data_IF_016315615989
#
_entry.id   IF_016315615989
#
_cell.length_a   1.000
_cell.length_b   1.000
_cell.length_c   1.000
_cell.angle_alpha   90.00
_cell.angle_beta   90.00
_cell.angle_gamma   90.00
#
_symmetry.space_group_name_H-M   'P 1'
#
loop_
_entity.id
_entity.type
_entity.pdbx_description
1 polymer ?
#
# COMPACT_ATOMS: atom_id res chain seq x y z
N UNK A 1 15.78 3.33 12.57
CA UNK A 1 16.17 2.18 11.52
C UNK A 1 15.05 2.30 10.66
N UNK A 2 15.58 2.65 9.50
CA UNK A 2 14.43 2.60 8.03
C UNK A 2 14.03 1.75 7.48
N UNK A 3 12.76 1.08 7.66
CA UNK A 3 12.27 0.16 7.76
C UNK A 3 11.83 -0.01 6.33
N UNK A 4 11.51 0.79 5.54
CA UNK A 4 11.49 1.00 3.93
C UNK A 4 12.95 0.55 3.61
N UNK A 5 14.12 1.27 3.34
CA UNK A 5 15.39 1.35 2.79
C UNK A 5 15.62 -0.32 3.12
N UNK A 6 15.06 -1.13 4.46
CA UNK A 6 15.30 -2.63 4.55
C UNK A 6 14.47 -3.09 3.89
N UNK A 7 13.43 -2.75 3.30
CA UNK A 7 12.08 -3.77 2.17
C UNK A 7 12.62 -4.00 1.39
N UNK A 8 13.49 -2.88 0.73
CA UNK A 8 13.93 -2.24 -0.77
C UNK A 8 14.82 -3.02 -0.98
N UNK A 9 15.78 -3.22 0.45
CA UNK A 9 16.77 -4.54 -0.01
C UNK A 9 16.29 -5.94 0.10
N UNK A 10 15.11 -6.21 1.03
CA UNK A 10 14.75 -7.67 0.87
C UNK A 10 14.30 -7.78 -0.39
N UNK A 11 13.61 -6.84 -1.33
CA UNK A 11 13.02 -7.17 -2.30
C UNK A 11 14.61 -7.31 -3.74
N UNK A 12 15.22 -6.85 -3.36
CA UNK A 12 16.32 -6.91 -4.17
C UNK A 12 16.63 -8.17 -4.39
N UNK A 13 16.99 -8.78 -3.10
CA UNK A 13 17.80 -10.00 -2.48
C UNK A 13 16.98 -11.11 -3.00
N UNK A 14 15.55 -10.49 -3.02
CA UNK A 14 14.40 -12.07 -3.47
C UNK A 14 14.63 -11.80 -5.08
N UNK A 15 14.58 -11.01 -5.59
CA UNK A 15 14.78 -11.14 -6.71
C UNK A 15 15.66 -11.58 -7.53
N UNK A 16 17.20 -11.17 -6.92
CA UNK A 16 18.40 -11.49 -6.68
C UNK A 16 18.67 -13.07 -6.77
N UNK A 17 18.08 -13.93 -5.63
CA UNK A 17 18.17 -15.22 -5.70
C UNK A 17 17.20 -15.89 -6.49
N UNK A 18 15.93 -15.52 -6.80
CA UNK A 18 15.06 -15.79 -8.25
C UNK A 18 15.59 -16.11 -9.53
N UNK A 19 16.40 -15.19 -9.55
CA UNK A 19 17.06 -15.00 -10.89
C UNK A 19 18.56 -15.78 -10.90
N UNK A 20 19.12 -15.63 -9.42
CA UNK A 20 19.87 -17.05 -10.05
C UNK A 20 19.97 -18.18 -9.38
N UNK A 21 19.03 -18.38 -9.09
CA UNK A 21 18.31 -20.13 -9.11
C UNK A 21 17.54 -20.33 -10.47
N UNK A 22 17.18 -19.42 -10.89
CA UNK A 22 16.17 -19.73 -12.38
C UNK A 22 15.09 -20.66 -11.97
N UNK A 23 14.40 -20.51 -10.52
CA UNK A 23 13.11 -20.83 -10.20
C UNK A 23 12.19 -19.29 -10.19
N UNK A 24 10.73 -19.49 -11.31
CA UNK A 24 10.18 -18.55 -11.50
C UNK A 24 8.35 -19.05 -10.96
N UNK A 25 8.20 -19.64 -9.98
CA UNK A 25 7.02 -19.81 -9.86
C UNK A 25 6.35 -18.82 -8.41
N UNK A 26 5.27 -18.35 -8.50
CA UNK A 26 4.89 -17.67 -7.76
C UNK A 26 4.33 -18.45 -6.52
N UNK A 27 4.78 -19.15 -6.36
CA UNK A 27 4.54 -20.24 -4.90
C UNK A 27 5.69 -20.23 -4.07
N UNK A 28 6.78 -20.34 -4.94
CA UNK A 28 8.56 -20.00 -4.58
C UNK A 28 8.56 -18.81 -4.01
N UNK A 29 8.33 -18.00 -4.55
CA UNK A 29 8.42 -16.56 -4.53
C UNK A 29 8.16 -15.62 -3.40
N UNK A 30 6.93 -16.57 -3.15
CA UNK A 30 6.21 -15.90 -1.96
C UNK A 30 6.23 -16.50 -0.45
N UNK A 31 7.21 -17.63 -0.84
CA UNK A 31 7.75 -18.72 0.31
C UNK A 31 9.67 -17.74 0.34
N UNK A 32 9.90 -17.46 -0.24
CA UNK A 32 10.97 -17.07 -0.09
C UNK A 32 10.75 -15.18 0.25
N UNK A 33 10.17 -14.78 -0.02
CA UNK A 33 9.49 -13.30 0.59
C UNK A 33 9.12 -13.48 2.13
N UNK A 34 8.38 -14.86 2.48
CA UNK A 34 8.16 -15.06 3.23
C UNK A 34 9.08 -15.49 4.50
N UNK A 35 10.17 -16.22 3.79
CA UNK A 35 11.44 -16.40 4.77
C UNK A 35 12.55 -15.23 5.01
N UNK A 36 12.49 -14.25 3.96
CA UNK A 36 13.59 -13.19 3.77
C UNK A 36 12.86 -12.49 5.12
N UNK A 37 11.92 -11.56 5.16
CA UNK A 37 11.00 -10.98 5.72
C UNK A 37 11.34 -11.63 7.24
N UNK A 38 10.97 -12.48 7.48
CA UNK A 38 11.45 -13.63 8.90
C UNK A 38 12.36 -13.56 9.33
N UNK A 39 13.03 -13.88 8.62
CA UNK A 39 14.72 -13.23 9.20
C UNK A 39 15.46 -12.19 9.44
N UNK A 40 15.14 -11.17 9.17
CA UNK A 40 15.10 -9.94 9.19
C UNK A 40 13.82 -9.29 10.41
N UNK A 41 13.37 -9.76 10.35
CA UNK A 41 12.72 -9.19 11.33
C UNK A 41 11.60 -8.06 11.30
N UNK A 42 11.15 -8.14 9.80
CA UNK A 42 10.37 -7.02 9.24
C UNK A 42 9.14 -7.59 8.73
N UNK A 43 7.92 -6.62 9.34
CA UNK A 43 7.04 -6.61 8.42
C UNK A 43 6.78 -6.21 6.94
N UNK A 44 5.84 -7.13 6.36
CA UNK A 44 5.41 -6.32 5.13
C UNK A 44 4.61 -5.11 5.13
N UNK A 45 4.42 -4.48 4.33
CA UNK A 45 3.65 -3.08 4.02
C UNK A 45 2.37 -3.53 4.13
N UNK A 46 1.99 -2.48 5.49
CA UNK A 46 0.04 -3.24 5.47
C UNK A 46 0.01 -1.78 6.23
N UNK A 47 -1.75 -2.42 6.63
CA UNK A 47 -2.58 -1.36 7.63
C UNK A 47 -2.71 -1.81 9.30
N UNK A 48 -3.60 -1.91 9.44
CA UNK A 48 -3.86 -2.33 10.73
C UNK A 48 -3.36 -3.78 10.88
N UNK A 49 -4.06 -4.34 10.21
CA UNK A 49 -4.45 -5.75 10.37
C UNK A 49 -3.17 -6.94 9.32
N UNK A 50 -2.92 -7.76 9.65
CA UNK A 50 -2.14 -8.85 9.30
C UNK A 50 -2.89 -10.18 8.53
N UNK A 51 -3.53 -9.67 7.44
CA UNK A 51 -4.42 -10.95 6.50
C UNK A 51 -2.97 -12.36 5.87
N UNK A 52 -3.97 -13.63 5.96
CA UNK A 52 -3.10 -14.19 6.19
C UNK A 52 -2.24 -14.56 4.90
N UNK A 53 -2.32 -14.08 3.73
CA UNK A 53 -2.35 -14.19 2.20
C UNK A 53 -1.11 -12.37 2.23
N UNK A 54 -0.82 -12.46 3.18
CA UNK A 54 0.11 -10.63 3.23
C UNK A 54 1.39 -10.92 2.64
N UNK A 55 1.70 -11.96 2.61
CA UNK A 55 3.20 -12.37 1.57
C UNK A 55 2.91 -12.16 -0.11
N UNK A 56 1.37 -12.90 -0.34
CA UNK A 56 1.34 -12.69 -1.43
C UNK A 56 1.27 -11.21 -2.03
N UNK A 57 0.88 -10.67 -0.78
CA UNK A 57 0.30 -8.85 -1.38
C UNK A 57 1.70 -7.98 -1.65
N UNK A 58 2.47 -9.04 -1.18
CA UNK A 58 3.87 -8.58 -1.35
C UNK A 58 4.70 -8.35 -2.70
N UNK A 59 3.93 -9.76 -3.74
CA UNK A 59 4.41 -9.28 -4.68
C UNK A 59 3.98 -8.14 -5.71
N UNK A 60 3.20 -7.58 -5.11
CA UNK A 60 2.78 -6.20 -6.11
C UNK A 60 4.51 -4.98 -5.53
N UNK A 61 4.92 -5.42 -4.53
CA UNK A 61 6.44 -4.16 -4.10
C UNK A 61 7.18 -5.12 -4.86
N UNK A 62 7.48 -6.46 -4.96
CA UNK A 62 8.50 -7.13 -5.90
C UNK A 62 8.43 -6.75 -7.13
N UNK A 63 7.10 -6.74 -7.73
CA UNK A 63 7.28 -6.46 -9.24
C UNK A 63 7.07 -4.77 -9.29
N UNK A 64 6.76 -3.70 -8.40
CA UNK A 64 7.49 -2.47 -8.54
C UNK A 64 8.32 -2.44 -8.53
N UNK A 65 9.49 -3.10 -7.67
CA UNK A 65 10.51 -2.91 -7.69
C UNK A 65 11.61 -3.65 -8.98
N UNK A 66 11.35 -4.91 -9.08
CA UNK A 66 11.62 -5.57 -10.12
C UNK A 66 11.39 -4.56 -11.80
N UNK A 67 10.24 -3.85 -12.21
CA UNK A 67 9.96 -2.92 -13.35
C UNK A 67 10.89 -1.83 -13.08
N UNK A 68 10.11 -0.66 -11.69
CA UNK A 68 10.18 0.47 -12.24
C UNK A 68 11.99 0.79 -11.09
N UNK A 69 12.37 0.24 -10.63
CA UNK A 69 13.90 0.08 -9.82
C UNK A 69 14.67 -0.53 -10.81
N UNK A 70 14.75 -1.66 -10.87
CA UNK A 70 15.92 -2.43 -11.55
C UNK A 70 15.93 -2.76 -12.76
N UNK A 71 14.45 -2.38 -13.40
CA UNK A 71 14.16 -2.77 -14.83
C UNK A 71 14.60 -3.97 -15.71
N UNK A 72 13.97 -4.80 -14.56
CA UNK A 72 14.55 -6.11 -15.25
C UNK A 72 13.36 -7.17 -15.88
N UNK A 73 12.78 -6.40 -15.98
CA UNK A 73 11.84 -7.48 -16.62
C UNK A 73 11.75 -7.64 -17.82
N UNK A 74 12.19 -6.94 -18.81
CA UNK A 74 12.81 -7.38 -20.39
C UNK A 74 14.39 -8.28 -20.53
N UNK A 75 14.95 -8.50 -19.51
CA UNK A 75 16.07 -9.66 -19.15
C UNK A 75 15.31 -10.86 -18.73
N UNK A 76 14.10 -10.66 -17.76
CA UNK A 76 14.08 -11.97 -17.57
C UNK A 76 12.05 -12.37 -17.69
N UNK A 77 11.93 -12.03 -18.59
CA UNK A 77 10.50 -12.89 -19.15
C UNK A 77 9.87 -13.84 -18.45
N UNK A 78 10.44 -14.53 -17.82
CA UNK A 78 9.70 -15.73 -16.68
C UNK A 78 8.91 -14.93 -15.59
N UNK A 79 9.50 -13.83 -15.05
CA UNK A 79 9.15 -12.98 -14.19
C UNK A 79 7.64 -12.53 -14.54
N UNK A 80 7.87 -12.20 -15.86
CA UNK A 80 6.01 -11.07 -16.40
C UNK A 80 5.17 -12.26 -16.28
N UNK A 81 5.81 -13.74 -16.12
CA UNK A 81 4.63 -15.11 -15.91
C UNK A 81 3.85 -14.93 -14.69
N UNK A 82 4.90 -14.86 -14.03
CA UNK A 82 5.01 -14.66 -12.13
C UNK A 82 3.90 -13.62 -11.90
N UNK A 83 4.39 -12.30 -12.78
CA UNK A 83 3.49 -11.17 -12.32
C UNK A 83 2.41 -10.80 -12.95
N UNK A 84 1.18 -11.80 -13.48
CA UNK A 84 0.31 -11.54 -14.40
C UNK A 84 -0.66 -10.43 -13.98
N UNK A 85 -1.09 -10.89 -12.77
CA UNK A 85 -1.77 -10.62 -11.65
C UNK A 85 -1.56 -8.83 -11.13
N UNK A 86 -0.50 -8.67 -10.96
CA UNK A 86 0.27 -7.15 -10.91
C UNK A 86 0.03 -6.46 -12.00
N UNK A 87 0.78 -7.17 -13.42
CA UNK A 87 0.53 -6.15 -14.95
C UNK A 87 -0.95 -6.12 -14.79
N UNK A 88 -1.91 -6.64 -14.17
CA UNK A 88 -2.93 -5.97 -14.38
C UNK A 88 -3.48 -5.00 -13.31
N UNK A 89 -3.23 -5.36 -11.90
CA UNK A 89 -3.32 -4.04 -10.99
C UNK A 89 -2.35 -2.96 -11.60
N UNK A 90 -1.66 -2.78 -12.31
CA UNK A 90 -1.02 -1.76 -12.79
C UNK A 90 -1.98 -1.05 -14.26
N UNK A 91 -2.29 -1.59 -15.31
CA UNK A 91 -3.13 -1.44 -16.00
C UNK A 91 -4.33 -1.01 -15.23
N UNK A 92 -4.79 -1.56 -14.36
CA UNK A 92 -6.67 -0.90 -13.72
C UNK A 92 -5.90 0.08 -12.86
N UNK A 93 -5.01 0.41 -12.42
CA UNK A 93 -4.73 2.26 -12.16
C UNK A 93 -3.77 2.66 -12.82
N UNK A 94 -3.53 2.87 -14.26
CA UNK A 94 -3.38 3.49 -15.35
C UNK A 94 -4.64 4.27 -15.78
N UNK A 95 -5.99 2.99 -15.94
CA UNK A 95 -7.04 3.46 -16.87
C UNK A 95 -7.81 4.12 -15.51
N UNK A 96 -7.94 3.96 -14.31
CA UNK A 96 -8.52 4.75 -13.18
C UNK A 96 -7.88 5.88 -13.44
N UNK A 97 -6.12 6.72 -13.86
CA UNK A 97 -5.69 7.60 -13.73
C UNK A 97 -5.79 9.09 -15.58
N UNK A 98 -5.78 7.88 -15.93
CA UNK A 98 -5.47 8.39 -17.37
C UNK A 98 -7.01 8.23 -18.51
N UNK A 99 -7.61 7.54 -18.15
CA UNK A 99 -9.03 7.49 -18.70
C UNK A 99 -10.32 8.25 -18.46
N UNK A 100 -11.15 8.32 -19.42
CA UNK A 100 -12.75 8.93 -18.83
C UNK A 100 -13.14 7.92 -18.08
N UNK A 101 -14.12 8.29 -17.19
CA UNK A 101 -15.11 7.42 -16.17
C UNK A 101 -15.30 6.24 -17.08
N UNK A 102 -16.17 6.11 -16.99
CA UNK A 102 -17.16 5.29 -18.17
C UNK A 102 -15.73 4.01 -18.71
N UNK A 103 -14.93 4.25 -19.67
CA UNK A 103 -13.89 4.14 -20.77
C UNK A 103 -13.04 3.20 -19.40
N UNK A 104 -12.69 3.70 -18.19
CA UNK A 104 -12.04 2.86 -17.51
C UNK A 104 -12.65 2.38 -16.58
N UNK A 105 -14.29 2.52 -15.95
CA UNK A 105 -14.60 1.51 -15.40
C UNK A 105 -14.96 -0.05 -16.11
N UNK A 106 -15.50 0.39 -17.72
CA UNK A 106 -15.43 -0.85 -18.71
C UNK A 106 -14.21 -1.65 -19.16
N UNK A 107 -12.54 -1.02 -18.10
CA UNK A 107 -11.54 -1.41 -19.04
C UNK A 107 -11.10 -2.05 -17.41
N UNK A 108 -11.75 -1.24 -16.12
CA UNK A 108 -11.36 -2.15 -15.23
C UNK A 108 -12.38 -3.68 -14.93
N UNK A 109 -13.24 -3.67 -15.59
CA UNK A 109 -13.95 -4.81 -15.57
C UNK A 109 -13.61 -5.99 -16.57
N UNK A 110 -13.29 -5.60 -17.43
CA UNK A 110 -12.64 -6.48 -18.44
C UNK A 110 -11.23 -7.07 -18.14
N UNK A 111 -10.75 -6.60 -17.48
CA UNK A 111 -9.03 -7.00 -16.79
C UNK A 111 -10.08 -7.78 -15.08
N UNK A 112 -10.60 -7.31 -14.59
CA UNK A 112 -11.21 -8.26 -13.43
C UNK A 112 -12.89 -8.35 -13.77
N UNK A 113 -13.43 -9.51 -14.75
CA UNK A 113 -14.99 -9.76 -14.96
C UNK A 113 -15.43 -9.60 -13.59
N UNK A 114 -14.91 -9.90 -12.36
CA UNK A 114 -15.60 -10.03 -10.39
C UNK A 114 -15.54 -9.61 -9.70
N UNK A 115 -14.76 -7.98 -10.40
CA UNK A 115 -14.45 -7.13 -9.59
C UNK A 115 -15.13 -6.91 -8.22
N UNK A 116 -14.63 -7.04 -7.25
CA UNK A 116 -14.91 -7.36 -5.87
C UNK A 116 -14.15 -6.67 -4.85
N UNK A 117 -14.40 -6.49 -3.56
CA UNK A 117 -13.83 -5.24 -2.62
C UNK A 117 -12.37 -5.61 -2.32
N UNK A 118 -12.07 -6.78 -2.44
CA UNK A 118 -10.47 -7.18 -2.17
C UNK A 118 -9.61 -6.93 -3.63
N UNK A 119 -10.06 -7.08 -4.83
CA UNK A 119 -9.32 -6.47 -5.92
C UNK A 119 -9.06 -5.28 -6.07
N UNK A 120 -10.33 -4.56 -5.43
CA UNK A 120 -9.88 -3.25 -5.72
C UNK A 120 -9.50 -2.68 -4.59
N UNK A 121 -9.45 -2.85 -3.56
CA UNK A 121 -8.41 -2.67 -2.58
C UNK A 121 -6.77 -3.08 -2.99
N UNK A 122 -6.31 -3.87 -3.89
CA UNK A 122 -5.34 -4.61 -4.16
C UNK A 122 -4.90 -3.44 -5.70
N UNK A 123 -5.89 -2.96 -6.59
CA UNK A 123 -5.59 -1.91 -7.34
C UNK A 123 -4.98 -0.53 -6.61
N UNK A 124 -5.60 -0.27 -5.36
CA UNK A 124 -5.20 0.55 -4.62
C UNK A 124 -4.19 0.67 -3.79
N UNK A 125 -4.13 -0.47 -3.42
CA UNK A 125 -2.84 -1.25 -2.78
C UNK A 125 -1.65 -0.89 -4.16
N UNK A 126 -1.79 -0.99 -4.92
CA UNK A 126 -0.51 -1.29 -5.93
C UNK A 126 -0.25 0.62 -6.29
N UNK A 127 -1.00 1.60 -6.43
CA UNK A 127 -1.23 2.57 -6.03
C UNK A 127 -0.14 3.37 -5.16
N UNK A 128 -0.51 2.68 -3.76
CA UNK A 128 -0.04 3.04 -2.82
C UNK A 128 1.30 2.67 -2.58
N UNK A 129 1.88 1.59 -2.85
CA UNK A 129 2.96 1.26 -2.79
C UNK A 129 4.03 1.84 -3.83
N UNK A 130 3.38 1.73 -4.83
CA UNK A 130 4.13 3.38 -5.86
C UNK A 130 4.87 4.31 -5.14
N UNK A 131 3.38 4.89 -4.34
CA UNK A 131 3.67 6.38 -3.81
C UNK A 131 4.90 5.79 -2.62
N UNK A 132 4.63 5.05 -1.78
CA UNK A 132 5.29 4.58 -0.47
C UNK A 132 6.83 4.22 -0.63
N UNK A 133 7.08 3.95 -2.36
CA UNK A 133 8.47 3.12 -2.24
C UNK A 133 8.96 4.73 -2.88
N UNK A 134 8.36 6.34 -3.55
CA UNK A 134 8.93 7.28 -3.89
C UNK A 134 8.99 7.30 -5.38
N UNK A 135 8.31 5.99 -5.95
CA UNK A 135 7.82 6.38 -7.44
C UNK A 135 6.78 7.11 -7.91
N UNK A 136 6.19 7.45 -7.65
CA UNK A 136 4.75 8.80 -7.32
C UNK A 136 5.03 9.17 -6.03
N UNK A 137 4.16 10.54 -6.48
CA UNK A 137 3.72 11.40 -5.64
C UNK A 137 2.46 11.06 -4.90
N UNK A 138 2.29 12.03 -4.27
CA UNK A 138 0.80 11.92 -2.79
C UNK A 138 -0.43 12.54 -4.34
N UNK A 139 -0.02 13.62 -5.27
CA UNK A 139 -1.33 13.75 -5.60
C UNK A 139 -1.56 12.44 -6.80
N UNK A 140 -0.43 11.71 -6.89
CA UNK A 140 -1.40 10.40 -8.44
C UNK A 140 -2.34 9.70 -6.94
N UNK A 141 -1.58 9.65 -5.52
CA UNK A 141 -2.49 8.75 -4.78
C UNK A 141 -3.91 9.70 -4.80
N UNK A 142 -3.76 10.67 -4.19
CA UNK A 142 -4.82 11.34 -4.04
C UNK A 142 -6.00 11.43 -5.36
N UNK A 143 -5.50 11.23 -6.83
CA UNK A 143 -6.06 10.87 -7.92
C UNK A 143 -6.62 10.16 -7.59
N UNK A 144 -5.85 8.76 -7.85
CA UNK A 144 -6.39 7.48 -8.03
C UNK A 144 -7.90 7.36 -7.21
N UNK A 145 -7.41 7.85 -5.53
CA UNK A 145 -8.77 7.71 -4.61
C UNK A 145 -9.92 8.30 -5.32
N UNK A 146 -9.89 9.49 -5.24
CA UNK A 146 -10.53 10.47 -6.01
C UNK A 146 -11.60 9.51 -7.37
N UNK A 147 -10.66 9.61 -8.05
CA UNK A 147 -11.28 8.48 -9.60
C UNK A 147 -11.71 7.36 -8.97
N UNK A 148 -11.55 6.28 -8.38
CA UNK A 148 -11.42 5.24 -7.80
C UNK A 148 -13.08 5.47 -6.81
N UNK A 149 -13.56 6.74 -6.26
CA UNK A 149 -14.55 6.94 -5.75
C UNK A 149 -15.50 7.46 -6.32
N UNK A 150 -15.49 8.05 -7.77
CA UNK A 150 -16.47 8.48 -8.75
C UNK A 150 -16.94 7.42 -9.36
N UNK A 151 -15.75 6.44 -10.03
CA UNK A 151 -15.80 5.13 -10.87
C UNK A 151 -16.04 4.22 -10.06
N UNK A 152 -16.44 3.95 -8.86
CA UNK A 152 -16.95 3.02 -7.96
C UNK A 152 -18.33 3.22 -6.86
N UNK A 153 -19.03 3.98 -7.40
CA UNK A 153 -19.54 4.61 -6.08
C UNK A 153 -20.16 3.26 -5.12
N UNK A 154 -20.80 2.40 -6.23
CA UNK A 154 -20.97 0.91 -5.47
C UNK A 154 -20.20 0.19 -4.44
N UNK A 155 -18.98 0.63 -4.41
CA UNK A 155 -17.43 0.41 -3.43
C UNK A 155 -17.23 1.40 -2.64
N UNK A 156 -18.02 2.49 -2.87
CA UNK A 156 -17.52 3.76 -2.17
C UNK A 156 -16.73 3.16 -0.78
N UNK A 157 -17.08 2.73 0.18
CA UNK A 157 -16.85 1.98 1.51
C UNK A 157 -15.78 1.33 1.36
N UNK A 158 -14.99 0.75 0.62
CA UNK A 158 -13.86 -0.16 0.25
C UNK A 158 -12.67 1.36 0.26
N UNK A 159 -13.44 2.10 -0.87
CA UNK A 159 -12.58 3.49 -1.18
C UNK A 159 -12.31 4.29 0.01
N UNK A 160 -13.29 4.21 1.37
CA UNK A 160 -12.98 5.39 2.00
C UNK A 160 -12.45 4.85 3.14
N UNK A 161 -12.04 3.31 3.47
CA UNK A 161 -11.69 2.39 3.95
C UNK A 161 -10.20 2.74 3.64
N UNK A 162 -9.74 2.83 2.40
CA UNK A 162 -8.76 2.73 1.48
C UNK A 162 -7.78 4.12 2.07
N UNK A 163 -9.06 5.31 1.87
CA UNK A 163 -8.95 6.54 2.19
C UNK A 163 -8.03 6.93 3.62
N UNK A 164 -8.95 6.53 4.10
CA UNK A 164 -8.50 6.13 5.89
C UNK A 164 -7.01 5.53 6.50
N UNK A 165 -6.90 4.41 5.48
CA UNK A 165 -5.45 4.09 5.38
C UNK A 165 -4.33 4.93 4.51
N UNK A 166 -4.44 5.64 3.66
CA UNK A 166 -3.86 6.32 2.91
C UNK A 166 -3.24 7.40 3.73
N UNK A 167 -4.64 8.31 4.37
CA UNK A 167 -4.24 9.52 5.58
C UNK A 167 -3.34 9.02 6.38
N UNK A 168 -3.66 8.40 7.09
CA UNK A 168 -2.83 7.44 8.30
C UNK A 168 -1.41 7.03 7.76
N UNK A 169 -0.73 6.69 6.90
CA UNK A 169 0.34 6.27 6.59
C UNK A 169 0.93 7.72 5.82
N UNK A 170 0.20 8.86 5.25
CA UNK A 170 1.07 10.06 5.33
C UNK A 170 1.24 10.96 6.00
N UNK A 171 0.29 10.57 7.17
CA UNK A 171 0.59 10.99 8.50
C UNK A 171 1.99 10.91 9.34
N UNK A 172 1.81 9.92 9.24
CA UNK A 172 2.84 8.36 9.73
C UNK A 172 4.27 8.64 8.70
N UNK A 173 4.26 9.34 7.69
CA UNK A 173 5.56 9.59 6.87
C UNK A 173 6.05 10.88 7.54
N UNK A 174 5.05 12.19 7.74
CA UNK A 174 5.22 13.28 8.06
C UNK A 174 5.81 13.50 9.60
N UNK A 175 5.44 12.84 10.65
CA UNK A 175 6.31 12.50 11.63
C UNK A 175 7.10 11.61 11.90
N UNK A 176 7.44 10.65 11.32
CA UNK A 176 8.43 10.43 10.96
C UNK A 176 10.20 11.00 10.31
N UNK A 177 9.50 11.89 9.37
CA UNK A 177 10.62 12.98 8.55
C UNK A 177 10.71 14.26 9.29
N UNK A 178 10.06 14.35 10.82
CA UNK A 178 10.24 15.71 11.84
C UNK A 178 9.11 16.83 11.70
N UNK A 179 8.25 17.25 10.13
CA UNK A 179 7.04 17.49 9.77
C UNK A 179 6.17 18.15 10.83
N UNK A 180 5.56 17.16 11.78
CA UNK A 180 4.39 17.14 12.13
C UNK A 180 4.99 16.79 13.71
N UNK A 181 5.30 17.62 14.80
CA UNK A 181 5.81 17.25 16.18
C UNK A 181 4.67 17.84 17.22
N UNK A 182 3.92 18.13 16.70
CA UNK A 182 2.84 18.45 17.62
C UNK A 182 1.14 17.61 17.74
N UNK A 183 0.21 17.54 18.54
CA UNK A 183 -1.07 16.97 18.32
C UNK A 183 -2.09 17.87 17.10
N UNK A 184 -1.59 19.16 17.26
CA UNK A 184 -2.74 20.05 16.51
C UNK A 184 -2.04 20.23 15.16
N UNK A 185 -0.95 20.12 14.93
CA UNK A 185 -0.06 19.84 13.24
C UNK A 185 -0.62 18.31 12.56
N UNK A 186 -0.62 17.46 13.47
CA UNK A 186 -1.46 16.05 13.11
C UNK A 186 -2.73 16.03 12.70
N UNK A 187 -3.47 17.12 13.85
CA UNK A 187 -4.79 16.78 13.58
C UNK A 187 -5.20 17.47 12.18
N UNK A 188 -4.60 18.80 11.45
CA UNK A 188 -4.74 19.27 10.65
C UNK A 188 -4.29 18.82 9.57
N UNK A 189 -3.25 18.65 9.59
CA UNK A 189 -2.98 17.58 8.54
C UNK A 189 -4.26 16.36 8.13
N UNK A 190 -4.37 15.37 9.31
CA UNK A 190 -5.64 14.49 8.93
C UNK A 190 -7.01 15.13 8.39
N UNK A 191 -7.56 16.53 8.66
CA UNK A 191 -8.36 17.34 7.61
C UNK A 191 -8.08 18.27 6.93
N UNK A 192 -6.75 18.09 6.73
CA UNK A 192 -6.51 18.65 5.36
C UNK A 192 -6.74 17.65 3.93
N UNK A 193 -5.61 16.29 4.24
CA UNK A 193 -5.86 15.30 3.78
C UNK A 193 -7.38 14.92 3.23
N UNK A 194 -7.77 14.86 3.92
CA UNK A 194 -9.70 14.34 4.06
C UNK A 194 -10.17 15.50 3.42
N UNK A 195 -9.70 16.85 3.42
CA UNK A 195 -10.58 17.69 2.58
C UNK A 195 -10.10 17.45 0.97
N UNK A 196 -9.00 17.15 0.83
CA UNK A 196 -8.26 17.59 -0.54
C UNK A 196 -9.03 15.96 -1.33
N UNK A 197 -9.09 14.89 -0.39
CA UNK A 197 -9.58 13.88 -1.29
C UNK A 197 -10.85 13.87 -1.67
N UNK A 198 -11.78 14.79 -0.53
CA UNK A 198 -12.90 14.63 -1.20
C UNK A 198 -14.23 13.42 -0.57
N UNK A 199 -13.62 12.81 -0.12
CA UNK A 199 -14.26 11.74 0.19
C UNK A 199 -14.92 11.83 1.52
N UNK A 200 -15.96 11.31 2.10
CA UNK A 200 -16.97 11.53 3.41
C UNK A 200 -16.08 10.37 4.33
N UNK A 201 -16.15 10.81 5.15
CA UNK A 201 -15.96 9.98 7.11
C UNK A 201 -14.50 9.37 6.69
N UNK A 202 -13.58 10.20 6.11
CA UNK A 202 -12.37 9.43 5.59
C UNK A 202 -10.97 9.84 6.74
N UNK A 203 -11.58 10.64 7.70
CA UNK A 203 -10.66 11.04 8.89
C UNK A 203 -10.02 10.06 9.70
N UNK A 204 -9.01 9.41 10.02
CA UNK A 204 -8.50 8.57 10.96
C UNK A 204 -8.67 8.58 12.17
N UNK A 205 -8.94 7.54 13.16
CA UNK A 205 -8.72 7.36 14.60
C UNK A 205 -7.34 7.82 14.68
N UNK A 206 -7.35 8.06 15.79
CA UNK A 206 -5.95 8.15 16.56
C UNK A 206 -4.89 6.98 17.12
N UNK A 207 -6.08 5.68 17.51
CA UNK A 207 -6.06 4.57 17.65
C UNK A 207 -5.19 3.89 16.25
N UNK A 208 -5.96 3.62 14.85
CA UNK A 208 -5.77 4.02 13.73
C UNK A 208 -4.36 4.29 13.25
N UNK A 209 -4.31 5.24 13.27
CA UNK A 209 -2.98 6.02 13.03
C UNK A 209 -1.76 5.39 13.58
N UNK A 210 -2.17 5.54 15.13
CA UNK A 210 -0.84 4.38 15.83
C UNK A 210 -0.51 2.94 15.40
N UNK A 211 -1.20 2.53 14.49
CA UNK A 211 -0.97 0.86 14.24
C UNK A 211 -0.65 1.38 12.95
N UNK A 212 -1.39 2.08 12.22
CA UNK A 212 -0.46 1.96 10.60
C UNK A 212 1.04 2.42 10.94
N UNK A 213 1.44 3.90 11.76
CA UNK A 213 2.41 4.36 12.34
C UNK A 213 3.79 3.33 12.64
N UNK A 214 3.31 2.15 13.33
CA UNK A 214 3.74 1.02 13.41
C UNK A 214 4.09 0.18 12.52
N UNK A 215 3.03 -0.09 11.85
CA UNK A 215 3.58 -1.38 11.27
C UNK A 215 4.24 -0.76 10.04
N UNK A 216 4.20 0.49 9.30
CA UNK A 216 4.93 0.74 8.20
C UNK A 216 6.06 1.16 8.94
N UNK A 217 7.01 1.89 10.29
CA UNK A 217 7.53 2.81 10.10
C UNK A 217 8.47 2.82 11.67
N UNK A 218 7.78 1.35 12.30
CA UNK A 218 8.46 0.87 13.47
C UNK A 218 8.29 2.25 14.54
N UNK A 219 7.14 3.32 14.24
CA UNK A 219 7.07 4.54 15.32
C UNK A 219 6.03 4.31 16.43
N UNK A 220 6.72 4.66 17.55
CA UNK A 220 5.84 5.09 18.19
C UNK A 220 5.40 6.42 18.72
N UNK A 221 4.38 6.75 18.94
CA UNK A 221 3.82 7.84 19.09
C UNK A 221 3.17 8.33 19.87
N UNK A 222 4.01 8.12 21.17
CA UNK A 222 3.61 8.60 22.45
C UNK A 222 4.21 10.05 22.85
N UNK A 223 2.85 10.91 23.49
CA UNK A 223 2.71 11.69 23.10
C UNK A 223 2.17 12.89 22.05
N UNK A 224 1.85 12.49 21.20
CA UNK A 224 1.39 12.81 19.35
C UNK A 224 -0.32 12.54 19.31
N UNK A 225 -0.96 11.93 20.32
CA UNK A 225 -1.85 10.87 20.37
C UNK A 225 -2.41 10.57 21.50
N UNK A 226 -3.74 10.86 21.90
CA UNK A 226 -4.72 10.61 22.75
C UNK A 226 -5.25 9.18 23.17
N UNK A 227 -4.42 8.10 23.51
CA UNK A 227 -4.94 6.57 23.35
C UNK A 227 -5.50 6.84 24.82
N UNK A 228 -6.59 6.33 24.65
CA UNK A 228 -7.36 5.88 26.40
C UNK A 228 -6.69 4.73 26.42
N UNK A 229 -5.61 4.70 27.66
CA UNK A 229 -5.61 3.14 28.14
C UNK A 229 -6.81 2.65 28.69
N UNK A 230 -6.84 1.56 27.89
CA UNK A 230 -8.04 0.80 28.84
C UNK A 230 -7.20 0.26 30.04
N UNK A 231 -7.84 0.74 30.77
CA UNK A 231 -8.34 0.05 32.52
C UNK A 231 -8.59 -1.22 31.96
N UNK A 232 -7.27 -2.13 32.61
CA UNK A 232 -7.37 -3.44 33.03
C UNK A 232 -8.45 -3.99 33.87
N UNK A 233 -9.78 -4.62 33.75
CA UNK A 233 -10.22 -5.22 34.33
C UNK A 233 -9.69 -5.88 34.89
N UNK A 234 -9.02 -5.74 36.10
CA UNK A 234 -8.95 -7.34 37.74
C UNK A 234 -10.15 -7.24 38.15
N UNK A 235 -10.67 -8.44 37.25
CA UNK A 235 -12.13 -8.99 38.38
C UNK A 235 -11.18 -10.72 38.30
#
# INVERSE_FOLDING_TARGET
MDLKRQRVKTYVDVLGSVVGEGKYSREYIVDLLKKYFEERDLEPIRGASKPPDIYEKELTSLYIIAKYGLNILDDYPELLKVFDYEVKLERATESILNEPPEEARENIIKLFPNLDDPTLSRILRFGFTLMYLDFRDRGFMINLLRNSYAIFPEKADTVRRFAKFFIAAVVADDIQKGRIRNSLNKELQKHALSAELGIPKAVPSDEYLVKVAQALYGLNLRGLVKVKRKESNRT
#
